data_IF_870637832068
#
_entry.id   IF_870637832068
#
_cell.length_a   1.000
_cell.length_b   1.000
_cell.length_c   1.000
_cell.angle_alpha   90.00
_cell.angle_beta   90.00
_cell.angle_gamma   90.00
#
_symmetry.space_group_name_H-M   'P 1'
#
loop_
_entity.id
_entity.type
_entity.pdbx_description
1 polymer ?
#
# COMPACT_ATOMS: atom_id res chain seq x y z
N UNK A 1 25.31 34.75 -11.40
CA UNK A 1 23.91 34.91 -11.20
C UNK A 1 23.39 33.73 -11.84
N UNK A 2 23.05 33.21 -12.90
CA UNK A 2 22.45 32.35 -13.70
C UNK A 2 22.15 31.08 -12.92
N UNK A 3 23.17 30.46 -11.82
CA UNK A 3 23.04 29.31 -10.83
C UNK A 3 21.25 29.79 -9.79
N UNK A 4 22.15 30.98 -8.95
CA UNK A 4 20.91 31.24 -8.30
C UNK A 4 20.16 31.55 -8.51
N UNK A 5 19.30 32.22 -9.68
CA UNK A 5 18.17 32.75 -10.44
C UNK A 5 17.54 30.90 -10.97
N UNK A 6 18.30 29.96 -11.57
CA UNK A 6 17.47 28.53 -11.51
C UNK A 6 17.22 28.01 -10.33
N UNK A 7 18.08 28.29 -9.09
CA UNK A 7 17.23 27.70 -7.56
C UNK A 7 16.26 28.52 -7.47
N UNK A 8 16.15 29.65 -7.85
CA UNK A 8 14.83 30.76 -7.37
C UNK A 8 13.58 30.31 -8.46
N UNK A 9 13.93 29.98 -9.34
CA UNK A 9 12.47 29.62 -10.39
C UNK A 9 12.40 28.32 -10.38
N UNK A 10 13.02 26.99 -9.88
CA UNK A 10 12.67 25.95 -9.34
C UNK A 10 11.23 25.45 -9.26
N UNK A 11 10.77 25.85 -8.56
CA UNK A 11 9.20 25.82 -8.29
C UNK A 11 8.66 25.92 -9.97
N UNK A 12 8.40 26.95 -10.77
CA UNK A 12 8.37 27.28 -11.67
C UNK A 12 8.55 25.96 -12.71
N UNK A 13 10.63 26.17 -12.97
CA UNK A 13 10.60 24.87 -13.88
C UNK A 13 9.70 23.57 -13.44
N UNK A 14 9.55 23.35 -12.35
CA UNK A 14 8.93 21.85 -11.80
C UNK A 14 7.44 21.78 -12.50
N UNK A 15 6.26 22.81 -12.57
CA UNK A 15 5.47 23.19 -13.19
C UNK A 15 5.94 23.05 -14.81
N UNK A 16 6.74 23.59 -15.30
CA UNK A 16 6.93 23.40 -16.58
C UNK A 16 7.09 21.65 -16.82
N UNK A 17 7.93 21.45 -16.58
CA UNK A 17 8.55 19.55 -16.59
C UNK A 17 6.96 18.74 -16.21
N UNK A 18 6.38 19.24 -15.02
CA UNK A 18 5.19 18.73 -15.60
C UNK A 18 3.97 18.15 -16.59
N UNK A 19 3.74 19.76 -17.05
CA UNK A 19 3.16 19.92 -18.51
C UNK A 19 3.80 19.40 -19.12
N UNK A 20 5.12 19.06 -19.80
CA UNK A 20 5.68 18.99 -21.09
C UNK A 20 5.97 17.40 -20.80
N UNK A 21 5.96 16.40 -19.48
CA UNK A 21 6.35 15.29 -19.88
C UNK A 21 5.43 14.63 -19.17
N UNK A 22 3.75 14.86 -18.56
CA UNK A 22 2.88 14.90 -17.89
C UNK A 22 2.75 13.59 -16.85
N UNK A 23 3.90 14.40 -15.75
CA UNK A 23 3.82 13.73 -14.64
C UNK A 23 3.39 14.32 -13.58
N UNK A 24 2.76 13.28 -12.71
CA UNK A 24 2.02 13.37 -11.69
C UNK A 24 2.92 14.64 -10.41
N UNK A 25 1.81 15.57 -9.77
CA UNK A 25 2.71 16.52 -8.95
C UNK A 25 3.51 15.63 -7.75
N UNK A 26 2.89 14.60 -7.41
CA UNK A 26 3.42 13.10 -5.94
C UNK A 26 4.93 13.29 -6.29
N UNK A 27 5.14 13.15 -7.80
CA UNK A 27 6.28 12.51 -8.22
C UNK A 27 7.61 13.47 -8.06
N UNK A 28 7.49 14.84 -7.76
CA UNK A 28 8.41 15.72 -7.69
C UNK A 28 8.78 15.89 -5.94
N UNK A 29 10.26 16.28 -5.88
CA UNK A 29 10.46 16.59 -4.00
C UNK A 29 9.77 17.83 -4.25
N UNK A 30 9.99 18.27 -2.61
CA UNK A 30 9.73 19.36 -1.74
C UNK A 30 10.53 20.60 -2.78
N UNK A 31 10.08 21.17 -3.48
CA UNK A 31 11.03 22.36 -4.03
C UNK A 31 12.36 23.09 -3.15
N UNK A 32 11.71 23.35 -1.76
CA UNK A 32 12.32 24.44 -0.87
C UNK A 32 13.78 23.60 -0.56
N UNK A 33 13.71 22.58 0.19
CA UNK A 33 14.73 21.48 0.50
C UNK A 33 15.46 21.38 -0.77
N UNK A 34 15.27 20.99 -1.76
CA UNK A 34 15.78 20.74 -3.45
C UNK A 34 16.27 21.87 -3.53
N UNK A 35 16.07 23.30 -3.54
CA UNK A 35 16.73 24.53 -3.54
C UNK A 35 17.91 24.62 -2.59
N UNK A 36 18.23 24.20 -1.57
CA UNK A 36 19.04 24.25 -0.38
C UNK A 36 19.97 23.34 -0.81
N UNK A 37 19.89 22.15 -0.87
CA UNK A 37 20.94 20.76 -1.86
C UNK A 37 21.38 21.62 -3.22
N UNK A 38 20.41 22.53 -3.83
CA UNK A 38 21.23 22.76 -5.51
C UNK A 38 22.30 23.80 -4.95
N UNK A 39 22.07 24.30 -3.51
CA UNK A 39 23.26 25.48 -3.32
C UNK A 39 24.59 24.93 -3.12
N UNK A 40 24.82 24.03 -2.87
CA UNK A 40 25.98 23.21 -2.76
C UNK A 40 26.95 22.54 -3.69
N UNK A 41 25.70 22.33 -4.70
CA UNK A 41 25.69 21.92 -6.23
C UNK A 41 26.78 22.56 -7.40
N UNK A 42 27.85 21.33 -7.88
CA UNK A 42 28.03 22.81 -9.03
C UNK A 42 27.68 22.11 -10.32
N UNK A 43 26.49 23.01 -11.10
CA UNK A 43 25.96 22.80 -11.79
C UNK A 43 26.53 21.99 -13.19
N UNK A 44 28.30 23.11 -13.50
CA UNK A 44 29.03 22.09 -14.48
C UNK A 44 29.06 20.61 -14.51
N UNK A 45 28.87 19.97 -13.39
CA UNK A 45 28.87 18.66 -13.26
C UNK A 45 28.07 17.89 -13.67
N UNK A 46 26.70 18.65 -13.58
CA UNK A 46 25.12 18.21 -14.07
C UNK A 46 25.42 17.40 -15.29
N UNK A 47 25.01 16.15 -15.77
CA UNK A 47 24.99 15.43 -16.73
C UNK A 47 23.99 16.11 -17.52
N UNK A 48 24.47 16.30 -19.21
CA UNK A 48 23.01 16.54 -20.42
C UNK A 48 21.93 15.02 -20.22
N UNK A 49 20.97 15.93 -19.99
CA UNK A 49 19.75 14.34 -20.31
C UNK A 49 20.09 13.61 -21.54
N UNK A 50 19.76 12.56 -21.54
CA UNK A 50 20.15 11.22 -22.51
C UNK A 50 18.94 10.67 -22.88
N UNK A 51 18.32 11.01 -24.37
CA UNK A 51 17.24 10.59 -24.53
C UNK A 51 16.70 9.31 -24.89
N UNK A 52 18.08 8.37 -24.92
CA UNK A 52 17.74 7.06 -25.15
C UNK A 52 17.85 6.08 -23.63
N UNK A 53 18.49 6.92 -22.66
CA UNK A 53 17.89 6.43 -21.11
C UNK A 53 16.60 6.25 -20.58
N UNK A 54 15.72 7.73 -21.19
CA UNK A 54 14.56 8.55 -21.01
C UNK A 54 13.66 7.30 -21.57
N UNK A 55 13.83 7.18 -23.13
CA UNK A 55 13.08 6.07 -23.58
C UNK A 55 12.93 4.31 -23.01
N UNK A 56 14.16 3.92 -22.69
CA UNK A 56 14.42 2.77 -22.19
C UNK A 56 13.36 2.61 -20.69
N UNK A 57 13.94 3.69 -20.15
CA UNK A 57 12.95 4.02 -19.23
C UNK A 57 11.07 3.79 -19.39
N UNK A 58 11.00 4.33 -20.26
CA UNK A 58 9.69 4.41 -20.68
C UNK A 58 8.97 3.54 -21.66
N UNK A 59 10.05 2.36 -21.93
CA UNK A 59 9.54 0.87 -22.04
C UNK A 59 9.22 0.12 -20.94
N UNK A 60 10.73 -0.01 -19.78
CA UNK A 60 10.58 -0.74 -18.94
C UNK A 60 8.96 -0.50 -18.22
N UNK A 61 8.39 0.87 -17.97
CA UNK A 61 7.54 1.14 -17.58
C UNK A 61 5.85 0.67 -17.84
N UNK A 62 6.14 1.06 -19.47
CA UNK A 62 4.49 0.83 -20.03
C UNK A 62 4.98 -0.48 -20.43
N UNK A 63 5.81 -1.18 -20.57
CA UNK A 63 6.10 -2.68 -21.49
C UNK A 63 6.10 -3.52 -20.32
N UNK A 64 7.34 -3.62 -19.98
CA UNK A 64 8.09 -4.79 -19.47
C UNK A 64 7.41 -5.02 -18.14
N UNK A 65 7.25 -3.79 -17.18
CA UNK A 65 6.06 -4.16 -15.88
C UNK A 65 4.92 -4.55 -16.45
N UNK A 66 3.94 -4.01 -17.01
CA UNK A 66 3.26 -4.61 -17.51
C UNK A 66 2.90 -5.85 -18.10
N UNK A 67 4.09 -6.45 -18.52
CA UNK A 67 4.05 -8.16 -18.97
C UNK A 67 4.37 -9.08 -17.64
N UNK A 68 4.96 -8.54 -16.36
CA UNK A 68 5.01 -9.03 -15.34
C UNK A 68 3.70 -9.33 -14.84
N UNK A 69 2.56 -8.34 -14.80
CA UNK A 69 1.45 -8.33 -13.71
C UNK A 69 0.55 -9.71 -14.27
N UNK A 70 0.59 -10.72 -15.36
CA UNK A 70 -0.16 -11.25 -15.31
C UNK A 70 0.97 -12.70 -14.45
N UNK A 71 2.01 -12.76 -14.51
CA UNK A 71 2.93 -13.58 -14.44
C UNK A 71 3.20 -13.70 -12.82
N UNK A 72 3.07 -12.29 -11.91
CA UNK A 72 2.49 -12.34 -10.48
C UNK A 72 1.50 -12.96 -10.00
N UNK A 73 0.40 -12.38 -10.99
CA UNK A 73 -1.02 -12.60 -10.77
C UNK A 73 -0.88 -14.23 -10.28
N UNK A 74 -0.45 -15.20 -11.37
CA UNK A 74 -0.67 -16.34 -11.69
C UNK A 74 0.42 -16.83 -10.01
N UNK A 75 1.66 -16.47 -9.98
CA UNK A 75 2.18 -16.82 -8.74
C UNK A 75 1.67 -16.76 -7.36
N UNK A 76 0.97 -15.54 -7.43
CA UNK A 76 0.01 -15.44 -6.56
C UNK A 76 -1.16 -16.71 -6.20
N UNK A 77 -1.46 -16.78 -6.94
CA UNK A 77 -2.27 -18.23 -7.07
C UNK A 77 -1.73 -19.45 -6.68
N UNK A 78 -0.99 -19.56 -7.47
CA UNK A 78 0.10 -21.10 -7.01
C UNK A 78 0.85 -20.92 -5.83
N UNK A 79 0.92 -20.26 -5.36
CA UNK A 79 1.73 -19.74 -3.52
C UNK A 79 0.33 -20.10 -3.06
N UNK A 80 -1.04 -20.59 -3.33
CA UNK A 80 -2.30 -21.05 -2.36
C UNK A 80 -2.58 -20.11 -1.04
N UNK A 81 -2.26 -18.95 -1.17
CA UNK A 81 -3.07 -18.46 -0.08
C UNK A 81 -2.11 -18.78 1.24
N UNK A 82 -1.23 -19.26 1.64
CA UNK A 82 -0.42 -18.98 2.78
C UNK A 82 -0.57 -18.12 2.85
N UNK A 83 -1.13 -17.40 4.38
CA UNK A 83 -1.23 -16.33 4.75
C UNK A 83 0.64 -15.99 5.20
N UNK A 84 1.08 -14.84 4.66
CA UNK A 84 2.67 -15.19 5.09
C UNK A 84 2.48 -14.51 6.85
N UNK A 85 2.32 -14.65 7.31
CA UNK A 85 2.05 -14.33 9.08
C UNK A 85 1.35 -15.87 9.19
N UNK A 86 2.49 -16.79 9.69
CA UNK A 86 1.81 -18.03 10.65
C UNK A 86 2.46 -17.98 12.08
N UNK A 87 1.63 -17.56 12.80
CA UNK A 87 1.65 -17.52 14.28
C UNK A 87 0.25 -16.59 14.82
N UNK A 88 0.58 -16.66 16.38
CA UNK A 88 -0.06 -15.36 16.77
C UNK A 88 -1.61 -15.08 16.59
N UNK A 89 -2.20 -13.43 16.77
CA UNK A 89 -3.67 -13.38 16.66
C UNK A 89 -4.32 -13.31 15.08
N UNK A 90 -3.67 -14.36 14.19
CA UNK A 90 -3.92 -14.67 12.96
C UNK A 90 -4.00 -15.83 12.37
N UNK A 91 -4.10 -17.10 13.77
CA UNK A 91 -3.68 -18.33 13.34
C UNK A 91 -5.10 -18.93 13.83
N UNK A 92 -6.01 -18.17 13.37
CA UNK A 92 -7.53 -19.70 13.43
C UNK A 92 -8.15 -19.46 14.64
N UNK A 93 -7.62 -18.88 15.28
CA UNK A 93 -8.67 -18.69 17.03
C UNK A 93 -9.79 -17.53 16.62
N UNK A 94 -9.92 -17.15 15.79
CA UNK A 94 -11.42 -16.59 15.58
C UNK A 94 -12.48 -17.05 16.19
N UNK A 95 -12.57 -18.13 16.48
CA UNK A 95 -13.32 -18.98 17.43
C UNK A 95 -12.74 -19.30 18.85
N UNK A 96 -12.81 -18.31 19.33
CA UNK A 96 -11.88 -18.99 21.31
C UNK A 96 -12.50 -20.00 21.83
N UNK A 97 -12.08 -20.73 22.69
CA UNK A 97 -12.37 -21.47 23.38
C UNK A 97 -13.46 -22.30 23.97
N UNK A 98 -14.82 -21.14 23.51
CA UNK A 98 -16.01 -21.18 24.49
C UNK A 98 -16.80 -21.35 23.60
N UNK A 99 -17.04 -21.42 22.65
CA UNK A 99 -18.04 -21.75 21.44
C UNK A 99 -18.73 -22.65 22.20
N UNK A 100 -18.82 -24.05 22.91
CA UNK A 100 -19.97 -25.32 23.69
C UNK A 100 -20.53 -25.33 24.31
N UNK A 101 -20.41 -23.84 25.43
CA UNK A 101 -21.31 -23.81 26.38
C UNK A 101 -22.07 -23.19 26.24
N UNK A 102 -23.16 -23.51 25.80
CA UNK A 102 -24.41 -22.47 25.22
C UNK A 102 -25.84 -23.28 25.14
N UNK A 103 -25.93 -24.32 24.17
CA UNK A 103 -27.04 -25.30 24.34
C UNK A 103 -27.46 -26.14 25.42
N UNK A 104 -26.23 -27.03 26.16
CA UNK A 104 -26.87 -27.52 27.71
C UNK A 104 -27.07 -26.92 28.63
N UNK A 105 -26.65 -25.84 28.73
CA UNK A 105 -27.49 -24.65 29.65
C UNK A 105 -28.53 -24.22 29.16
N UNK A 106 -29.18 -23.77 27.90
CA UNK A 106 -30.18 -23.33 27.55
C UNK A 106 -30.92 -24.36 27.87
N UNK A 107 -30.86 -25.97 27.75
CA UNK A 107 -31.43 -27.01 28.21
C UNK A 107 -31.99 -26.55 29.53
N UNK A 108 -30.80 -26.39 30.22
CA UNK A 108 -31.61 -27.21 31.45
C UNK A 108 -31.67 -26.07 32.23
N UNK A 109 -31.63 -24.06 31.65
CA UNK A 109 -32.57 -23.79 32.02
C UNK A 109 -34.24 -23.66 31.68
N UNK A 110 -34.12 -24.53 30.52
CA UNK A 110 -35.62 -24.54 30.24
C UNK A 110 -36.25 -25.58 30.98
N UNK A 111 -35.69 -26.78 31.20
CA UNK A 111 -36.08 -27.98 31.89
C UNK A 111 -36.26 -28.01 33.46
N UNK A 112 -35.51 -27.05 34.31
CA UNK A 112 -35.82 -26.05 35.15
C UNK A 112 -36.99 -24.95 35.16
N UNK A 113 -36.97 -24.32 34.09
CA UNK A 113 -38.62 -23.48 33.95
C UNK A 113 -39.66 -24.65 33.56
N UNK A 114 -39.83 -25.40 33.02
CA UNK A 114 -40.74 -26.62 32.45
C UNK A 114 -41.26 -27.56 33.92
N UNK A 115 -40.35 -27.73 34.91
CA UNK A 115 -40.96 -27.99 35.96
C UNK A 115 -40.87 -27.57 36.90
N UNK A 116 -40.82 -26.10 37.07
CA UNK A 116 -41.35 -25.08 38.05
C UNK A 116 -42.59 -24.57 37.60
N UNK A 117 -43.19 -24.70 36.05
CA UNK A 117 -44.47 -24.66 35.95
C UNK A 117 -45.50 -25.62 35.73
N UNK A 118 -44.84 -27.25 36.03
CA UNK A 118 -45.66 -28.01 36.16
C UNK A 118 -46.24 -27.75 37.39
N UNK A 119 -45.18 -27.49 38.42
CA UNK A 119 -45.37 -27.42 39.73
C UNK A 119 -46.22 -26.53 39.78
N UNK A 120 -46.71 -25.32 39.28
CA UNK A 120 -47.79 -24.13 39.64
C UNK A 120 -49.02 -24.58 39.10
N UNK A 121 -48.76 -25.71 39.05
CA UNK A 121 -50.74 -25.96 38.25
C UNK A 121 -51.40 -25.37 37.89
N UNK A 122 -50.87 -24.78 36.16
CA UNK A 122 -51.91 -24.21 35.41
C UNK A 122 -52.11 -24.85 34.37
#
# INVERSE_FOLDING_TARGET
>A
NKKKNLIYQLPVIFSKIQLQHHISPGDFPDSAKMQELLEGHDFSKFKSLKPNMMAMLDELLSTDIAKLMPLLRQEELEAGGQPGVQGGAFLGTRAGPFVRVTLLERKLRMMVRVERWEKAGL
#
